data_IF_016553974897
#
_entry.id   IF_016553974897
#
_cell.length_a   1.000
_cell.length_b   1.000
_cell.length_c   1.000
_cell.angle_alpha   90.00
_cell.angle_beta   90.00
_cell.angle_gamma   90.00
#
_symmetry.space_group_name_H-M   'P 1'
#
loop_
_entity.id
_entity.type
_entity.pdbx_description
1 polymer ?
#
# COMPACT_ATOMS: atom_id res chain seq x y z
N UNK A 1 -14.53 -0.29 -28.84
CA UNK A 1 -13.47 -1.46 -28.55
C UNK A 1 -12.44 -1.04 -27.76
N UNK A 2 -11.68 0.19 -27.82
CA UNK A 2 -10.06 1.11 -26.86
C UNK A 2 -10.79 1.05 -25.61
N UNK A 3 -11.92 0.88 -24.90
CA UNK A 3 -12.37 1.46 -23.48
C UNK A 3 -12.45 0.17 -22.47
N UNK A 4 -12.42 -0.73 -23.64
CA UNK A 4 -12.58 -2.54 -22.96
C UNK A 4 -10.93 -2.61 -22.34
N UNK A 5 -10.05 -2.57 -23.40
CA UNK A 5 -8.58 -3.17 -23.35
C UNK A 5 -8.12 -2.33 -22.00
N UNK A 6 -8.21 -0.89 -22.29
CA UNK A 6 -7.68 -0.10 -21.18
C UNK A 6 -8.42 -0.60 -19.50
N UNK A 7 -9.92 -0.90 -19.63
CA UNK A 7 -10.21 -1.22 -18.20
C UNK A 7 -9.42 -2.76 -17.81
N UNK A 8 -8.96 -3.48 -18.78
CA UNK A 8 -8.48 -4.80 -18.63
C UNK A 8 -7.00 -4.66 -18.18
N UNK A 9 -6.22 -3.39 -18.74
CA UNK A 9 -4.89 -3.32 -18.51
C UNK A 9 -4.91 -2.74 -16.59
N UNK A 10 -5.77 -1.53 -16.26
CA UNK A 10 -6.09 -1.11 -15.31
C UNK A 10 -6.64 -1.79 -14.36
N UNK A 11 -7.70 -3.29 -14.52
CA UNK A 11 -7.70 -4.08 -13.68
C UNK A 11 -6.36 -5.16 -12.78
N UNK A 12 -5.65 -5.40 -14.25
CA UNK A 12 -4.24 -6.38 -13.85
C UNK A 12 -3.56 -5.72 -13.56
N UNK A 13 -3.05 -4.08 -14.00
CA UNK A 13 -2.08 -3.34 -12.49
C UNK A 13 -2.51 -3.39 -10.95
N UNK A 14 -3.99 -3.21 -10.87
CA UNK A 14 -4.20 -3.26 -9.65
C UNK A 14 -4.18 -4.32 -8.88
N UNK A 15 -4.59 -5.32 -9.75
CA UNK A 15 -4.70 -6.94 -8.98
C UNK A 15 -2.87 -7.08 -8.96
N UNK A 16 -2.02 -6.86 -9.68
CA UNK A 16 -0.13 -7.10 -9.90
C UNK A 16 0.27 -6.05 -8.35
N UNK A 17 -0.41 -4.98 -8.34
CA UNK A 17 -0.01 -4.48 -6.92
C UNK A 17 -0.22 -4.53 -5.82
N UNK A 18 -2.07 -5.22 -5.84
CA UNK A 18 -2.16 -5.56 -4.63
C UNK A 18 -1.72 -6.46 -4.21
N UNK A 19 -1.27 -7.69 -4.99
CA UNK A 19 -0.89 -8.99 -4.50
C UNK A 19 0.84 -8.67 -4.14
N UNK A 20 1.50 -7.62 -5.33
CA UNK A 20 2.79 -7.12 -4.62
C UNK A 20 2.91 -6.78 -3.13
N UNK A 21 2.25 -5.96 -2.68
CA UNK A 21 1.47 -5.14 -1.39
C UNK A 21 1.17 -6.81 -0.57
N UNK A 22 0.81 -7.61 -1.24
CA UNK A 22 0.20 -8.95 0.32
C UNK A 22 1.91 -9.79 0.14
N UNK A 23 2.17 -10.03 -0.87
CA UNK A 23 3.72 -10.63 -0.78
C UNK A 23 4.70 -10.04 0.00
N UNK A 24 4.80 -8.30 0.09
CA UNK A 24 5.64 -7.85 0.50
C UNK A 24 5.15 -7.29 2.04
N UNK A 25 4.12 -7.63 2.42
CA UNK A 25 3.44 -7.27 4.08
C UNK A 25 3.65 -8.76 4.41
N UNK A 26 3.59 -10.17 3.17
CA UNK A 26 4.12 -11.20 4.21
C UNK A 26 6.06 -11.32 4.59
N UNK A 27 6.03 -11.01 3.29
CA UNK A 27 7.68 -10.85 3.89
C UNK A 27 8.40 -10.11 4.55
N UNK A 28 7.86 -9.01 4.32
CA UNK A 28 8.31 -7.66 5.26
C UNK A 28 7.77 -7.74 6.97
N UNK A 29 7.08 -8.21 7.36
CA UNK A 29 6.71 -8.21 8.55
C UNK A 29 7.55 -9.09 9.15
N UNK A 30 8.66 -10.19 8.87
CA UNK A 30 9.18 -11.19 9.17
C UNK A 30 10.79 -9.75 9.33
N UNK A 31 11.36 -9.36 8.33
CA UNK A 31 11.78 -7.89 8.57
C UNK A 31 12.25 -7.00 9.56
N UNK A 32 10.69 -6.71 9.74
CA UNK A 32 10.47 -5.93 10.52
C UNK A 32 10.61 -6.56 12.46
N UNK A 33 10.26 -7.80 12.61
CA UNK A 33 10.51 -8.51 13.82
C UNK A 33 11.50 -9.00 13.90
N UNK A 34 12.51 -9.16 12.66
CA UNK A 34 14.09 -8.95 12.64
C UNK A 34 14.80 -8.02 13.30
N UNK A 35 14.32 -7.17 12.79
CA UNK A 35 14.73 -5.24 12.90
C UNK A 35 14.74 -5.04 14.84
N UNK A 36 13.37 -5.34 15.04
CA UNK A 36 12.78 -4.69 16.47
C UNK A 36 13.80 -5.83 16.95
N UNK A 37 14.28 -6.74 16.77
CA UNK A 37 14.51 -7.87 17.65
C UNK A 37 16.48 -7.67 17.94
N UNK A 38 17.07 -7.31 16.88
CA UNK A 38 18.49 -6.46 16.54
C UNK A 38 18.31 -4.88 16.83
N UNK A 39 17.26 -4.30 17.14
CA UNK A 39 17.23 -2.89 17.12
C UNK A 39 18.10 -2.09 16.53
N UNK A 40 17.90 -2.59 14.96
CA UNK A 40 18.18 -2.14 13.26
C UNK A 40 17.46 -1.56 13.06
N UNK A 41 16.59 -0.25 13.12
CA UNK A 41 15.58 -0.27 11.93
C UNK A 41 16.28 0.31 10.39
N UNK A 42 17.46 0.27 10.20
CA UNK A 42 17.57 -0.02 8.91
C UNK A 42 17.45 -1.11 8.47
N UNK A 43 17.15 -2.55 8.86
CA UNK A 43 16.80 -3.66 7.93
C UNK A 43 15.26 -3.65 7.55
N UNK A 44 14.75 -2.74 8.06
CA UNK A 44 13.43 -2.26 7.04
C UNK A 44 13.65 -2.15 5.76
N UNK A 45 14.43 -1.29 5.64
CA UNK A 45 14.95 -0.56 4.29
C UNK A 45 14.87 -1.63 3.04
N UNK A 46 15.60 -2.61 2.90
CA UNK A 46 14.76 -3.84 1.69
C UNK A 46 13.75 -4.00 1.44
N UNK A 47 12.77 -3.96 2.67
CA UNK A 47 11.41 -4.13 2.21
C UNK A 47 10.90 -3.10 1.42
N UNK A 48 10.54 -1.83 1.62
CA UNK A 48 10.48 -0.86 1.08
C UNK A 48 11.14 -0.43 -0.43
N UNK A 49 12.39 -0.98 0.12
CA UNK A 49 13.18 -1.24 -1.46
C UNK A 49 12.34 -2.06 -2.26
N UNK A 50 12.28 -3.70 -1.96
CA UNK A 50 11.63 -4.25 -2.60
C UNK A 50 10.50 -3.73 -3.10
N UNK A 51 9.41 -3.25 -2.31
CA UNK A 51 7.82 -2.90 -2.57
C UNK A 51 7.69 -1.92 -3.66
N UNK A 52 9.23 -0.57 -3.49
CA UNK A 52 9.35 0.32 -4.52
C UNK A 52 9.35 -0.12 -5.85
N UNK A 53 10.25 -1.53 -6.17
CA UNK A 53 11.39 -1.87 -7.29
C UNK A 53 10.07 -2.55 -7.60
N UNK A 54 9.34 -3.46 -7.32
CA UNK A 54 8.35 -4.41 -7.70
C UNK A 54 6.59 -2.99 -7.96
N UNK A 55 6.82 -2.09 -7.64
CA UNK A 55 5.76 -1.07 -7.86
C UNK A 55 6.19 -0.37 -9.34
N UNK A 56 7.41 0.24 -9.28
CA UNK A 56 8.06 0.56 -10.79
C UNK A 56 8.03 -0.41 -11.43
N UNK A 57 8.41 -1.70 -11.22
CA UNK A 57 8.32 -2.83 -12.39
C UNK A 57 7.15 -2.72 -12.97
N UNK A 58 5.98 -2.97 -12.30
CA UNK A 58 4.68 -3.08 -12.81
C UNK A 58 3.86 -1.93 -13.51
N UNK A 59 4.55 -0.54 -13.38
CA UNK A 59 4.73 0.69 -13.81
C UNK A 59 5.34 0.34 -15.20
N UNK A 60 6.36 -0.12 -15.34
CA UNK A 60 6.87 -0.25 -16.64
C UNK A 60 5.92 -1.48 -17.43
N UNK A 61 5.13 -2.29 -17.27
CA UNK A 61 4.49 -3.27 -17.60
C UNK A 61 3.33 -2.50 -17.65
N UNK A 62 2.54 -1.91 -17.15
CA UNK A 62 1.28 -1.16 -17.83
C UNK A 62 1.77 0.48 -17.92
N UNK A 63 2.35 0.83 -18.94
CA UNK A 63 2.34 2.06 -19.37
C UNK A 63 1.02 3.26 -19.25
N UNK A 64 0.25 2.50 -19.62
CA UNK A 64 -1.29 3.11 -20.26
C UNK A 64 -2.03 3.39 -18.86
N UNK A 65 -1.85 2.56 -17.98
CA UNK A 65 -2.71 2.52 -17.14
C UNK A 65 -2.80 3.88 -15.92
N UNK A 66 -1.98 4.72 -15.96
CA UNK A 66 -1.88 5.79 -15.34
C UNK A 66 -0.70 6.88 -16.28
N UNK A 67 -1.24 8.21 -16.12
CA UNK A 67 -0.64 9.52 -17.11
C UNK A 67 0.91 8.97 -16.56
N UNK A 68 1.30 9.01 -15.20
CA UNK A 68 2.63 8.55 -14.82
C UNK A 68 2.99 7.50 -14.92
N UNK A 69 2.61 6.40 -15.40
CA UNK A 69 3.79 5.42 -15.61
C UNK A 69 4.07 5.63 -17.27
N UNK A 70 3.67 6.07 -17.39
CA UNK A 70 4.26 6.33 -19.22
C UNK A 70 5.56 7.23 -19.79
N UNK A 71 6.02 7.55 -18.43
CA UNK A 71 7.45 8.31 -19.05
C UNK A 71 8.34 7.65 -17.70
N UNK A 72 9.66 7.78 -17.79
CA UNK A 72 10.68 7.00 -16.92
C UNK A 72 10.69 8.44 -15.16
N UNK A 73 11.04 9.25 -15.54
CA UNK A 73 10.99 10.54 -14.21
C UNK A 73 9.53 10.20 -13.78
N UNK A 74 8.77 9.98 -14.57
CA UNK A 74 6.77 10.09 -13.95
C UNK A 74 7.12 8.89 -13.28
N UNK A 75 6.98 7.53 -13.54
CA UNK A 75 7.41 6.24 -13.36
C UNK A 75 7.90 6.13 -11.56
N UNK A 76 9.28 7.18 -11.73
CA UNK A 76 9.67 6.81 -10.36
C UNK A 76 9.13 7.25 -9.31
N UNK A 77 8.32 8.75 -9.70
CA UNK A 77 7.30 9.62 -8.91
C UNK A 77 6.33 8.88 -8.85
N UNK A 78 5.62 8.24 -9.35
CA UNK A 78 4.36 7.28 -9.31
C UNK A 78 4.17 6.00 -8.42
N UNK A 79 6.16 5.41 -8.37
CA UNK A 79 5.90 4.35 -7.42
C UNK A 79 6.49 5.07 -5.84
N UNK A 80 7.10 5.96 -6.18
CA UNK A 80 6.90 6.38 -4.90
C UNK A 80 5.43 7.19 -4.16
N UNK A 81 5.01 7.48 -4.75
CA UNK A 81 3.37 8.27 -4.61
C UNK A 81 2.74 6.77 -4.22
N UNK A 82 2.78 5.94 -5.11
CA UNK A 82 2.19 4.85 -4.28
C UNK A 82 2.55 3.52 -3.06
N UNK A 83 4.04 3.56 -3.51
CA UNK A 83 5.03 3.45 -2.25
C UNK A 83 5.07 3.67 -0.91
N UNK A 84 4.94 5.16 -0.26
CA UNK A 84 5.10 6.26 0.61
C UNK A 84 4.11 5.92 1.45
N UNK A 85 2.85 6.18 0.79
CA UNK A 85 0.98 6.20 1.54
C UNK A 85 0.85 4.71 1.94
N UNK A 86 0.97 4.15 0.92
CA UNK A 86 0.91 2.34 1.06
C UNK A 86 1.18 2.06 2.41
N UNK A 87 2.35 2.30 2.36
CA UNK A 87 3.78 1.91 3.70
C UNK A 87 2.89 2.53 4.80
N UNK A 88 2.74 3.88 4.90
CA UNK A 88 1.91 4.68 5.77
C UNK A 88 0.93 3.96 6.10
N UNK A 89 0.05 3.80 5.24
CA UNK A 89 -1.52 2.85 5.06
C UNK A 89 -1.65 1.09 6.65
N UNK A 90 -0.10 0.82 5.80
CA UNK A 90 0.14 -0.28 6.26
C UNK A 90 0.30 -0.84 7.45
N UNK A 91 1.05 0.55 8.17
CA UNK A 91 1.36 0.53 9.63
C UNK A 91 0.34 0.74 10.27
N UNK A 92 -0.57 1.56 10.05
CA UNK A 92 -1.97 2.13 10.43
C UNK A 92 -3.14 1.18 10.34
N UNK A 93 -3.03 -0.18 9.29
CA UNK A 93 -4.47 -0.47 9.38
C UNK A 93 -4.31 -1.64 9.79
N UNK A 94 -3.21 -2.15 11.03
CA UNK A 94 -3.79 -3.31 11.80
C UNK A 94 -4.47 -2.48 13.58
N UNK A 95 -4.20 -0.97 13.62
CA UNK A 95 -4.88 -0.32 14.65
C UNK A 95 -6.53 -0.30 14.19
N UNK A 96 -6.49 0.31 12.79
CA UNK A 96 -7.82 0.21 11.92
C UNK A 96 -8.68 -1.41 12.37
N UNK A 97 -8.21 -2.03 11.29
CA UNK A 97 -8.65 -2.90 11.88
C UNK A 97 -8.60 -4.09 13.21
N UNK A 98 -8.13 -3.68 14.38
CA UNK A 98 -8.64 -4.07 15.91
C UNK A 98 -9.76 -3.11 16.49
N UNK A 99 -9.80 -1.54 15.43
CA UNK A 99 -10.89 -0.43 16.65
C UNK A 99 -12.19 -1.64 15.28
N UNK A 100 -12.09 -1.78 14.57
CA UNK A 100 -13.25 -2.08 13.61
C UNK A 100 -13.60 -3.59 13.76
N UNK A 101 -13.10 -3.97 15.17
CA UNK A 101 -12.95 -5.99 15.60
C UNK A 101 -13.22 -7.02 14.27
N UNK A 102 -12.26 -6.47 13.40
CA UNK A 102 -11.55 -7.26 12.66
C UNK A 102 -10.71 -7.87 12.59
N UNK A 103 -10.04 -7.96 13.94
CA UNK A 103 -8.39 -7.98 14.34
C UNK A 103 -8.45 -10.00 14.39
N UNK A 104 -9.18 -10.42 14.42
CA UNK A 104 -9.57 -12.20 14.92
C UNK A 104 -9.02 -13.19 13.10
N UNK A 105 -9.23 -12.21 12.12
CA UNK A 105 -9.61 -12.85 10.57
C UNK A 105 -8.14 -13.61 10.45
N UNK A 106 -7.10 -13.96 11.63
CA UNK A 106 -6.04 -14.42 11.62
C UNK A 106 -5.41 -13.98 9.35
N UNK A 107 -4.90 -14.77 8.91
CA UNK A 107 -4.47 -14.88 7.68
C UNK A 107 -5.12 -13.85 6.44
N UNK A 108 -6.42 -13.92 6.68
CA UNK A 108 -7.13 -13.06 5.93
C UNK A 108 -7.03 -11.12 6.35
N UNK A 109 -6.14 -11.00 7.41
CA UNK A 109 -5.64 -9.97 7.45
C UNK A 109 -4.28 -9.23 6.52
N UNK A 110 -3.78 -10.11 6.26
CA UNK A 110 -3.01 -9.70 4.97
C UNK A 110 -3.70 -8.96 3.81
N UNK A 111 -4.92 -9.81 3.10
CA UNK A 111 -5.34 -9.17 2.14
C UNK A 111 -5.73 -7.63 2.35
N UNK A 112 -6.24 -6.97 3.74
CA UNK A 112 -6.40 -5.68 4.33
C UNK A 112 -5.60 -4.67 4.23
N UNK A 113 -4.11 -5.45 4.65
CA UNK A 113 -2.70 -4.47 5.18
C UNK A 113 -2.23 -4.08 3.82
N UNK A 114 -2.63 -4.75 2.74
CA UNK A 114 -1.96 -4.33 1.40
C UNK A 114 -3.09 -3.34 0.61
N UNK A 115 -4.18 -3.22 1.07
CA UNK A 115 -5.40 -2.08 0.67
C UNK A 115 -5.36 -0.86 0.35
N UNK A 116 -4.40 -0.49 1.56
CA UNK A 116 -3.66 1.09 0.78
C UNK A 116 -3.21 1.43 -0.11
N UNK A 117 -2.51 0.50 -0.40
CA UNK A 117 -1.35 0.19 -1.90
C UNK A 117 -2.36 0.36 -2.89
N UNK A 118 -3.07 -0.78 -2.76
CA UNK A 118 -4.42 -0.99 -3.97
C UNK A 118 -5.05 0.31 -4.32
N UNK A 119 -5.64 0.96 -3.01
CA UNK A 119 -6.51 2.25 -3.33
C UNK A 119 -5.56 3.53 -3.71
N UNK A 120 -4.79 3.49 -3.31
CA UNK A 120 -3.52 5.10 -4.13
C UNK A 120 -3.60 4.71 -5.32
N UNK A 121 -2.71 3.70 -5.90
CA UNK A 121 -2.83 2.82 -7.38
C UNK A 121 -4.50 3.20 -7.99
N UNK A 122 -5.42 2.95 -7.58
CA UNK A 122 -6.57 3.08 -8.22
C UNK A 122 -6.87 4.70 -8.22
N UNK A 123 -6.70 5.48 -7.42
CA UNK A 123 -6.57 7.14 -7.14
C UNK A 123 -6.14 7.78 -8.32
N UNK A 124 -4.85 6.86 -8.75
CA UNK A 124 -4.03 7.39 -9.58
C UNK A 124 -3.82 7.20 -11.03
N UNK A 125 -5.23 5.83 -11.30
CA UNK A 125 -5.68 5.38 -12.74
C UNK A 125 -6.14 6.73 -13.65
N UNK A 126 -6.21 6.15 -14.80
CA UNK A 126 -6.67 7.66 -15.87
C UNK A 126 -8.12 7.10 -16.10
N UNK A 127 -8.79 6.02 -15.29
CA UNK A 127 -10.11 5.82 -15.42
C UNK A 127 -11.02 6.77 -13.98
N UNK A 128 -11.91 7.57 -14.53
CA UNK A 128 -12.47 8.33 -13.60
C UNK A 128 -13.56 7.72 -12.53
N UNK A 129 -14.30 6.80 -13.08
CA UNK A 129 -14.60 5.92 -12.74
C UNK A 129 -13.91 5.12 -11.29
N UNK A 130 -13.00 4.78 -11.26
CA UNK A 130 -11.83 4.21 -10.49
C UNK A 130 -11.13 4.76 -9.72
N UNK A 131 -10.93 6.18 -10.56
CA UNK A 131 -10.46 7.03 -9.40
C UNK A 131 -11.36 7.61 -8.32
N UNK A 132 -12.60 8.02 -8.56
CA UNK A 132 -13.34 8.38 -7.67
C UNK A 132 -13.72 7.91 -6.70
N UNK A 133 -13.79 6.08 -6.99
CA UNK A 133 -14.36 5.38 -6.15
C UNK A 133 -12.73 5.02 -4.83
N UNK A 134 -12.00 4.89 -5.34
CA UNK A 134 -10.51 4.73 -4.79
C UNK A 134 -10.30 5.91 -4.13
N UNK A 135 -10.67 6.96 -4.38
CA UNK A 135 -10.47 8.21 -3.44
C UNK A 135 -11.03 8.59 -2.05
N UNK A 136 -12.50 8.33 -2.54
CA UNK A 136 -13.81 8.13 -1.50
C UNK A 136 -13.63 7.34 -0.80
N UNK A 137 -12.57 5.73 -0.63
CA UNK A 137 -12.25 4.83 -0.18
C UNK A 137 -10.84 5.09 0.70
N UNK A 138 -10.44 5.81 0.05
CA UNK A 138 -8.91 6.60 0.78
C UNK A 138 -9.25 7.53 1.93
N UNK A 139 -10.22 8.66 1.77
CA UNK A 139 -10.72 9.24 2.69
C UNK A 139 -11.28 8.86 3.93
N UNK A 140 -12.34 7.62 3.20
CA UNK A 140 -13.21 6.84 4.51
C UNK A 140 -12.01 5.78 5.44
N UNK A 141 -10.80 5.62 5.14
CA UNK A 141 -9.59 5.03 5.34
C UNK A 141 -8.93 5.45 6.52
N UNK A 142 -8.60 6.94 6.30
CA UNK A 142 -8.14 7.99 6.84
C UNK A 142 -8.86 8.48 7.87
N UNK A 143 -10.32 8.66 7.49
CA UNK A 143 -11.33 8.89 8.71
C UNK A 143 -11.57 8.03 9.93
N UNK A 144 -11.27 6.78 9.54
CA UNK A 144 -11.42 5.57 10.27
C UNK A 144 -10.28 5.26 11.35
N UNK A 145 -8.45 5.72 10.43
CA UNK A 145 -7.58 5.62 11.40
C UNK A 145 -7.51 7.13 12.14
N UNK A 146 -8.03 7.94 12.01
CA UNK A 146 -7.91 9.29 12.64
C UNK A 146 -8.88 8.93 14.05
N UNK A 147 -10.23 8.30 13.75
CA UNK A 147 -11.16 8.58 14.57
C UNK A 147 -10.79 6.92 15.60
N UNK A 148 -10.48 6.17 15.55
CA UNK A 148 -10.54 4.98 16.07
C UNK A 148 -8.95 5.06 17.03
N UNK A 149 -8.93 4.90 18.72
CA UNK A 149 -8.37 5.46 19.25
C UNK A 149 -6.90 4.03 18.96
N UNK A 150 -7.40 3.24 18.64
CA UNK A 150 -6.27 2.07 18.15
C UNK A 150 -5.34 2.27 17.12
N UNK A 151 -5.93 3.22 16.41
CA UNK A 151 -4.90 3.77 15.04
C UNK A 151 -3.67 4.22 15.27
N UNK A 152 -4.25 5.23 16.59
CA UNK A 152 -3.62 6.57 16.90
C UNK A 152 -2.36 5.54 17.82
N UNK A 153 -2.83 4.81 18.58
CA UNK A 153 -1.64 4.02 19.52
C UNK A 153 -0.94 2.99 18.62
N UNK A 154 -0.97 2.74 17.75
CA UNK A 154 -0.22 1.57 16.91
C UNK A 154 1.21 2.47 15.95
N UNK A 155 0.44 3.93 15.72
CA UNK A 155 1.41 4.62 15.28
C UNK A 155 2.47 5.42 16.31
N UNK A 156 2.24 5.85 17.43
CA UNK A 156 2.98 5.93 18.59
C UNK A 156 3.96 4.69 19.03
N UNK A 157 3.25 3.66 18.45
CA UNK A 157 3.93 2.25 19.07
C UNK A 157 5.15 1.95 18.22
N UNK A 158 4.79 2.02 16.90
CA UNK A 158 5.54 2.17 15.56
C UNK A 158 6.73 3.23 15.98
N UNK A 159 6.77 4.06 16.03
CA UNK A 159 8.09 5.64 16.34
C UNK A 159 8.78 4.93 17.48
N UNK A 160 7.88 4.83 18.72
CA UNK A 160 8.95 4.37 20.21
C UNK A 160 9.78 3.38 19.79
N UNK A 161 9.22 1.96 19.25
CA UNK A 161 9.74 0.84 18.79
C UNK A 161 11.20 0.93 17.57
N UNK A 162 10.84 1.74 16.76
CA UNK A 162 12.14 1.77 16.06
C UNK A 162 12.90 3.01 16.34
N UNK A 163 13.16 3.76 16.95
CA UNK A 163 14.01 4.90 17.30
C UNK A 163 14.33 5.11 18.39
N UNK A 164 13.73 4.42 19.36
CA UNK A 164 15.14 3.58 20.79
C UNK A 164 15.83 3.16 20.99
#
# INVERSE_FOLDING_TARGET
MAGFRLMRIIAVQLAAIWVAGMIVAAGASWLFVVAAFVHAPVLTLPAVLAMFGLVYVIGCLTPDASTLSARAPRRLLWAALITMPGVLGGILMPGVLAGLHFGDLGLGSVVFLSLPFLLIAGALTTNLPVRITAGVLVVALICCGIWLPEGGDTLTAFWQNTFR
#
